data_IF_885747756996
#
_entry.id   IF_885747756996
#
_cell.length_a   1.000
_cell.length_b   1.000
_cell.length_c   1.000
_cell.angle_alpha   90.00
_cell.angle_beta   90.00
_cell.angle_gamma   90.00
#
_symmetry.space_group_name_H-M   'P 1'
#
loop_
_entity.id
_entity.type
_entity.pdbx_description
1 polymer ?
#
# COMPACT_ATOMS: atom_id res chain seq x y z
N UNK A 1 -4.47 -11.36 -1.53
CA UNK A 1 -3.20 -10.58 -1.29
C UNK A 1 -2.31 -11.82 -1.09
N UNK A 2 -1.10 -10.99 -1.16
CA UNK A 2 0.16 -11.79 -1.36
C UNK A 2 1.81 -11.29 -1.56
N UNK A 3 3.09 -11.97 -1.90
CA UNK A 3 3.91 -10.92 -1.98
C UNK A 3 4.15 -10.28 -1.06
N UNK A 4 4.19 -8.86 -1.23
CA UNK A 4 4.03 -7.81 -0.14
C UNK A 4 3.22 -7.33 -0.09
N UNK A 5 2.09 -7.88 -0.47
CA UNK A 5 0.54 -6.66 -0.18
C UNK A 5 -0.14 -7.52 1.51
N UNK A 6 0.20 -6.87 2.45
CA UNK A 6 -0.69 -7.02 3.74
C UNK A 6 -1.58 -6.02 4.03
N UNK A 7 -2.36 -6.57 4.95
CA UNK A 7 -3.64 -4.85 5.33
C UNK A 7 -3.38 -5.46 6.70
N UNK A 8 -2.98 -3.61 6.87
CA UNK A 8 -2.70 -3.31 8.67
C UNK A 8 -4.04 -2.61 8.98
N UNK A 9 -4.73 -3.25 9.82
CA UNK A 9 -6.14 -2.97 10.20
C UNK A 9 -6.27 -2.23 11.64
N UNK A 10 -6.49 -0.65 12.33
CA UNK A 10 -6.22 -0.17 13.51
C UNK A 10 -7.41 0.73 13.68
N UNK A 11 -8.71 0.09 14.72
CA UNK A 11 -9.79 0.75 14.61
C UNK A 11 -10.17 1.04 13.11
N UNK A 12 -10.19 2.62 12.99
CA UNK A 12 -11.01 2.64 11.99
C UNK A 12 -10.26 3.24 10.74
N UNK A 13 -8.97 2.51 10.77
CA UNK A 13 -7.79 2.92 9.27
C UNK A 13 -7.70 1.73 8.95
N UNK A 14 -7.39 1.69 7.40
CA UNK A 14 -7.12 0.49 6.99
C UNK A 14 -6.17 0.71 5.92
N UNK A 15 -4.44 -0.01 6.23
CA UNK A 15 -3.33 0.36 5.03
C UNK A 15 -3.18 -0.79 4.63
N UNK A 16 -2.89 -0.52 3.34
CA UNK A 16 -2.21 -2.11 2.39
C UNK A 16 -1.06 -1.44 1.68
N UNK A 17 -0.38 -2.52 2.04
CA UNK A 17 0.95 -2.43 1.62
C UNK A 17 1.48 -2.84 0.02
N UNK A 18 2.29 -2.37 -0.92
CA UNK A 18 2.73 -3.15 -1.73
C UNK A 18 2.10 -4.03 -2.45
N UNK A 19 0.46 -3.00 -3.41
CA UNK A 19 -0.46 -3.99 -4.11
C UNK A 19 0.30 -4.46 -5.37
N UNK A 20 0.10 -5.34 -5.60
CA UNK A 20 0.46 -5.91 -6.85
C UNK A 20 -0.53 -6.12 -7.77
N UNK A 21 0.31 -6.47 -9.17
CA UNK A 21 -0.65 -6.32 -10.30
C UNK A 21 -0.96 -7.40 -10.82
N UNK A 22 -1.98 -7.33 -11.65
CA UNK A 22 -2.84 -8.82 -11.92
C UNK A 22 -1.77 -10.15 -12.69
N UNK A 23 -0.58 -9.87 -13.30
CA UNK A 23 0.52 -10.37 -13.60
C UNK A 23 0.35 -11.89 -12.33
N UNK A 24 0.86 -11.05 -11.15
CA UNK A 24 0.74 -11.84 -9.79
C UNK A 24 -0.29 -13.30 -9.08
N UNK A 25 0.04 -13.75 -9.61
CA UNK A 25 -0.91 -14.86 -8.95
C UNK A 25 -2.26 -14.87 -7.67
N UNK A 26 -1.86 -13.59 -7.07
CA UNK A 26 -2.68 -12.94 -5.66
C UNK A 26 -3.76 -12.43 -6.22
N UNK A 27 -4.77 -12.49 -5.54
CA UNK A 27 -6.46 -11.48 -5.86
C UNK A 27 -5.25 -10.34 -4.89
N UNK A 28 -6.14 -9.42 -6.13
CA UNK A 28 -6.05 -8.16 -5.95
C UNK A 28 -6.96 -7.66 -4.01
N UNK A 29 -7.12 -6.63 -3.15
CA UNK A 29 -7.85 -6.51 -2.34
C UNK A 29 -9.33 -6.01 -2.73
N UNK A 30 -10.11 -7.09 -1.89
CA UNK A 30 -11.46 -6.84 -2.52
C UNK A 30 -12.16 -5.85 -1.33
N UNK A 31 -11.40 -5.11 -0.90
CA UNK A 31 -12.33 -3.98 0.30
C UNK A 31 -11.63 -2.81 0.28
N UNK A 32 -11.83 -1.47 0.36
CA UNK A 32 -11.36 -0.35 0.41
C UNK A 32 -10.30 -0.41 1.54
N UNK A 33 -9.45 0.65 1.58
CA UNK A 33 -8.37 1.10 2.03
C UNK A 33 -8.50 2.61 1.59
N UNK A 34 -8.19 2.90 3.41
CA UNK A 34 -7.60 4.43 3.49
C UNK A 34 -6.15 5.01 3.48
N UNK A 35 -5.48 4.30 3.38
CA UNK A 35 -4.00 4.47 2.99
C UNK A 35 -3.13 3.28 2.45
N UNK A 36 -2.43 3.10 1.43
CA UNK A 36 -1.59 2.97 0.55
C UNK A 36 0.05 2.87 0.49
N UNK A 37 0.93 2.23 1.17
CA UNK A 37 1.89 2.67 0.71
C UNK A 37 2.60 1.90 -0.39
N UNK A 38 3.24 2.36 -0.71
CA UNK A 38 4.11 1.97 -2.33
C UNK A 38 5.68 1.97 -1.80
N UNK A 39 6.27 0.76 -1.44
CA UNK A 39 7.90 0.81 -1.16
C UNK A 39 9.01 1.47 -2.79
N UNK A 40 8.37 0.80 -3.55
CA UNK A 40 9.08 1.35 -5.21
C UNK A 40 8.22 0.89 -6.08
N UNK A 41 8.78 1.34 -7.19
CA UNK A 41 7.60 1.88 -8.26
C UNK A 41 7.84 0.83 -9.70
N UNK A 42 8.32 -0.98 -9.24
CA UNK A 42 8.07 -1.88 -10.05
C UNK A 42 6.31 -2.48 -10.21
N UNK A 43 5.63 -2.87 -11.05
CA UNK A 43 4.88 -3.18 -11.42
C UNK A 43 4.05 -4.07 -10.49
N UNK A 44 5.14 -4.65 -9.75
CA UNK A 44 4.60 -6.09 -8.56
C UNK A 44 4.65 -5.62 -7.05
N UNK A 45 4.48 -3.68 -7.23
CA UNK A 45 4.48 -3.01 -5.90
C UNK A 45 4.09 -1.68 -6.25
N UNK A 46 3.47 -1.37 -6.81
CA UNK A 46 2.59 -0.27 -7.23
C UNK A 46 1.52 0.15 -7.77
N UNK A 47 0.89 -1.20 -7.67
CA UNK A 47 -0.46 -1.19 -8.41
C UNK A 47 -1.56 -0.51 -7.08
N UNK A 48 -1.91 0.59 -7.02
CA UNK A 48 -2.58 1.36 -6.50
C UNK A 48 -3.67 1.10 -6.79
N UNK A 49 -3.49 1.52 -8.18
CA UNK A 49 -5.72 1.27 -9.13
C UNK A 49 -5.93 0.11 -8.68
N UNK A 50 -5.47 -1.06 -8.06
CA UNK A 50 -6.48 -2.54 -7.97
C UNK A 50 -7.16 -2.22 -6.58
N UNK A 51 -6.79 -1.27 -5.53
CA UNK A 51 -7.22 -1.06 -4.37
C UNK A 51 -8.56 -0.30 -4.52
N UNK A 52 -9.61 -0.80 -3.92
CA UNK A 52 -10.78 -0.03 -4.21
C UNK A 52 -11.03 0.85 -3.09
N UNK A 53 -11.89 1.79 -3.74
CA UNK A 53 -12.06 3.24 -2.82
C UNK A 53 -11.00 4.49 -3.01
N UNK A 54 -10.69 5.08 -2.24
CA UNK A 54 -10.21 6.30 -2.54
C UNK A 54 -8.38 6.78 -1.60
N UNK A 55 -8.13 5.65 -1.44
CA UNK A 55 -6.74 5.67 -0.87
C UNK A 55 -5.84 7.01 -0.80
N UNK A 56 -5.39 7.79 0.50
CA UNK A 56 -4.19 8.46 0.02
C UNK A 56 -2.77 7.32 0.21
N UNK A 57 -1.87 7.86 -0.62
CA UNK A 57 -0.88 7.03 -1.50
C UNK A 57 0.35 7.16 -0.63
N UNK A 58 0.96 6.83 0.49
CA UNK A 58 2.28 7.06 0.99
C UNK A 58 3.43 6.50 -0.08
N UNK A 59 4.16 7.52 -0.16
CA UNK A 59 5.72 6.56 -1.02
C UNK A 59 7.06 7.24 -1.20
N UNK A 60 8.25 6.72 -1.02
CA UNK A 60 9.08 7.36 -1.09
C UNK A 60 9.94 7.56 0.35
N UNK A 61 10.65 7.76 0.29
CA UNK A 61 11.60 8.08 2.28
C UNK A 61 11.22 9.23 2.36
N UNK A 62 11.13 9.54 3.58
CA UNK A 62 11.13 10.50 4.99
C UNK A 62 9.63 10.39 5.62
N UNK A 63 9.63 11.42 5.92
CA UNK A 63 8.07 11.49 7.37
C UNK A 63 7.11 11.82 6.75
N UNK A 64 5.88 10.87 6.95
CA UNK A 64 4.65 11.43 5.96
C UNK A 64 3.34 11.09 6.85
N UNK A 65 2.31 11.70 7.06
CA UNK A 65 0.89 11.20 7.43
C UNK A 65 -0.12 11.76 6.62
N UNK A 66 -0.89 10.50 6.70
CA UNK A 66 -2.18 9.91 5.97
C UNK A 66 -3.12 9.49 6.90
N UNK A 67 -4.32 9.90 6.50
CA UNK A 67 -5.41 9.14 7.27
C UNK A 67 -5.07 9.64 9.00
N UNK A 68 -4.27 10.64 9.72
CA UNK A 68 -3.96 11.16 10.77
C UNK A 68 -3.07 9.57 11.22
N UNK A 69 -2.55 9.32 10.78
CA UNK A 69 -1.47 8.06 10.74
C UNK A 69 0.20 7.97 10.63
N UNK A 70 1.06 8.65 11.56
CA UNK A 70 2.51 8.86 10.71
C UNK A 70 3.21 7.61 10.21
N UNK A 71 3.86 7.75 8.95
CA UNK A 71 4.60 6.80 8.36
C UNK A 71 5.68 7.76 7.92
N UNK A 72 7.37 6.78 8.40
CA UNK A 72 8.40 7.09 8.23
C UNK A 72 9.03 5.66 7.02
N UNK A 73 9.37 6.29 6.06
CA UNK A 73 10.20 5.89 4.44
C UNK A 73 11.41 5.60 4.70
N UNK A 74 11.77 4.95 4.93
CA UNK A 74 13.22 4.51 5.11
C UNK A 74 14.27 4.22 3.88
N UNK A 75 15.00 5.30 3.28
CA UNK A 75 15.79 4.51 1.87
C UNK A 75 16.33 3.15 1.84
N UNK A 76 15.89 2.14 1.23
CA UNK A 76 16.97 0.97 1.45
C UNK A 76 16.92 0.76 -0.37
N UNK A 77 17.46 -0.70 -0.24
CA UNK A 77 17.77 -1.06 -1.92
C UNK A 77 16.65 -2.58 -2.12
N UNK A 78 16.08 -2.33 -3.31
CA UNK A 78 15.56 -3.70 -3.82
C UNK A 78 15.61 -3.29 -5.56
#
# INVERSE_FOLDING_TARGET
>A
MGHSCFLIERKDVKVITDPCDEHNPYRAPSFPADVVTVSHEHSDHNAVDRVPGSPEVVRGPGEHTAHGVKFTGIATFH
#
